data_IF_455325130583
#
_entry.id   IF_455325130583
#
_cell.length_a   1.000
_cell.length_b   1.000
_cell.length_c   1.000
_cell.angle_alpha   90.00
_cell.angle_beta   90.00
_cell.angle_gamma   90.00
#
_symmetry.space_group_name_H-M   'P 1'
#
loop_
_entity.id
_entity.type
_entity.pdbx_description
1 polymer ?
#
# COMPACT_ATOMS: atom_id res chain seq x y z
N UNK A 1 30.42 -3.88 -5.39
CA UNK A 1 30.88 -2.49 -6.46
C UNK A 1 30.05 -1.44 -5.93
N UNK A 2 30.59 -0.31 -6.33
CA UNK A 2 30.03 0.62 -5.61
C UNK A 2 29.21 1.00 -6.89
N UNK A 3 27.84 1.73 -6.46
CA UNK A 3 26.74 2.03 -7.10
C UNK A 3 26.86 3.06 -7.88
N UNK A 4 27.33 3.28 -9.15
CA UNK A 4 27.80 4.69 -10.13
C UNK A 4 26.38 4.56 -10.69
N UNK A 5 24.96 4.06 -11.69
CA UNK A 5 24.22 4.36 -12.20
C UNK A 5 23.68 5.82 -11.71
N UNK A 6 23.57 6.87 -13.08
CA UNK A 6 22.99 7.57 -12.12
C UNK A 6 21.32 7.85 -13.10
N UNK A 7 20.29 8.43 -12.46
CA UNK A 7 18.81 8.89 -13.00
C UNK A 7 18.78 10.56 -12.54
N UNK A 8 18.26 10.73 -13.84
CA UNK A 8 17.89 11.82 -14.34
C UNK A 8 16.77 11.79 -14.87
N UNK A 9 15.79 13.17 -14.74
CA UNK A 9 14.56 12.84 -14.93
C UNK A 9 14.39 14.51 -14.77
N UNK A 10 13.43 15.05 -15.33
CA UNK A 10 13.07 16.53 -15.89
C UNK A 10 11.62 16.72 -14.63
N UNK A 11 11.84 17.99 -13.96
CA UNK A 11 10.42 18.36 -13.02
C UNK A 11 10.71 19.67 -13.18
N UNK A 12 9.24 19.81 -12.02
CA UNK A 12 9.34 21.37 -12.34
C UNK A 12 10.16 22.05 -11.05
N UNK A 13 10.92 23.62 -11.28
CA UNK A 13 11.89 23.81 -9.98
C UNK A 13 10.96 24.06 -8.80
N UNK A 14 9.99 24.47 -8.92
CA UNK A 14 9.02 24.55 -7.63
C UNK A 14 8.92 23.30 -6.83
N UNK A 15 8.57 22.45 -7.31
CA UNK A 15 7.78 20.90 -7.26
C UNK A 15 9.25 20.18 -6.41
N UNK A 16 10.18 20.71 -7.26
CA UNK A 16 11.75 19.87 -6.67
C UNK A 16 11.85 20.86 -4.83
N UNK A 17 11.75 21.90 -5.15
CA UNK A 17 12.44 22.79 -3.79
C UNK A 17 11.48 22.23 -3.11
N UNK A 18 10.40 22.66 -3.26
CA UNK A 18 9.04 22.26 -2.36
C UNK A 18 9.18 20.24 -1.55
N UNK A 19 9.36 19.65 -2.57
CA UNK A 19 9.64 18.02 -2.05
C UNK A 19 11.56 18.24 -1.21
N UNK A 20 12.39 19.29 -1.85
CA UNK A 20 13.27 18.58 -0.82
C UNK A 20 13.10 18.88 0.47
N UNK A 21 12.44 20.20 0.59
CA UNK A 21 12.21 20.76 2.08
C UNK A 21 11.70 19.51 2.81
N UNK A 22 10.57 18.90 2.35
CA UNK A 22 9.69 17.93 3.25
C UNK A 22 10.25 16.84 3.67
N UNK A 23 11.20 16.38 2.59
CA UNK A 23 12.10 15.28 2.88
C UNK A 23 13.52 15.23 3.54
N UNK A 24 14.13 16.38 3.75
CA UNK A 24 14.68 17.17 4.68
C UNK A 24 14.05 17.24 6.21
N UNK A 25 12.95 17.97 6.33
CA UNK A 25 12.24 17.65 7.58
C UNK A 25 12.10 15.97 7.81
N UNK A 26 12.31 15.28 6.98
CA UNK A 26 12.44 13.79 7.59
C UNK A 26 13.64 13.03 7.65
N UNK A 27 14.30 14.14 7.44
CA UNK A 27 16.05 13.42 7.51
C UNK A 27 16.82 12.46 6.29
N UNK A 28 15.80 12.74 5.54
CA UNK A 28 16.18 11.89 3.71
C UNK A 28 16.46 13.16 2.76
N UNK A 29 17.38 12.90 1.93
CA UNK A 29 17.42 13.46 0.91
C UNK A 29 16.56 13.28 -0.47
N UNK A 30 16.50 14.21 -1.28
CA UNK A 30 15.86 13.19 -2.54
C UNK A 30 16.57 12.27 -2.87
N UNK A 31 17.55 12.81 -3.13
CA UNK A 31 18.43 11.08 -3.83
C UNK A 31 18.06 9.90 -2.73
N UNK A 32 18.16 9.98 -1.55
CA UNK A 32 17.59 8.84 -1.10
C UNK A 32 16.23 8.16 -0.79
N UNK A 33 15.42 9.09 -1.08
CA UNK A 33 13.93 8.73 -1.49
C UNK A 33 14.24 8.04 -2.69
N UNK A 34 14.72 8.56 -3.86
CA UNK A 34 14.81 7.78 -5.62
C UNK A 34 15.53 6.45 -4.80
N UNK A 35 16.31 6.51 -4.50
CA UNK A 35 17.22 5.36 -4.07
C UNK A 35 16.32 3.97 -3.23
N UNK A 36 15.68 4.47 -2.32
CA UNK A 36 14.95 3.49 -1.83
C UNK A 36 13.54 3.00 -3.04
N UNK A 37 13.07 4.21 -3.47
CA UNK A 37 11.89 3.72 -4.51
C UNK A 37 12.20 2.75 -5.50
N UNK A 38 13.54 2.82 -5.83
CA UNK A 38 13.99 2.01 -6.89
C UNK A 38 14.43 0.74 -6.68
N UNK A 39 15.39 0.79 -5.31
CA UNK A 39 15.38 -0.40 -4.92
C UNK A 39 14.14 -1.57 -4.48
N UNK A 40 13.33 -0.55 -4.11
CA UNK A 40 11.70 -1.24 -3.68
C UNK A 40 11.58 -1.87 -4.64
N UNK A 41 11.04 -1.38 -5.97
CA UNK A 41 10.70 -1.73 -7.21
C UNK A 41 11.16 -2.65 -7.63
N UNK A 42 13.19 -2.44 -7.76
CA UNK A 42 13.23 -3.89 -8.46
C UNK A 42 13.13 -5.06 -7.52
N UNK A 43 13.49 -4.94 -5.86
CA UNK A 43 13.15 -6.19 -5.57
C UNK A 43 11.94 -7.09 -5.58
N UNK A 44 10.92 -5.94 -5.26
CA UNK A 44 9.50 -6.51 -5.00
C UNK A 44 8.12 -6.70 -6.13
N UNK A 45 9.03 -6.10 -7.08
CA UNK A 45 8.59 -5.87 -8.57
C UNK A 45 7.18 -5.54 -8.85
N UNK A 46 6.50 -4.40 -7.64
CA UNK A 46 5.75 -3.76 -7.96
C UNK A 46 6.44 -1.79 -7.43
N UNK A 47 5.55 -0.95 -7.44
CA UNK A 47 5.64 0.46 -6.88
C UNK A 47 5.14 0.53 -5.57
N UNK A 48 5.79 0.71 -4.57
CA UNK A 48 5.45 1.20 -2.93
C UNK A 48 4.15 1.89 -2.93
N UNK A 49 3.01 1.26 -2.43
CA UNK A 49 2.42 1.75 -2.20
C UNK A 49 2.09 2.98 -1.25
N UNK A 50 2.87 2.84 -0.06
CA UNK A 50 2.79 3.15 0.90
C UNK A 50 3.34 4.81 0.87
N UNK A 51 4.11 5.10 -0.39
CA UNK A 51 5.03 6.06 -1.00
C UNK A 51 4.26 7.06 -1.56
N UNK A 52 2.90 6.81 -2.17
CA UNK A 52 2.07 7.21 -3.11
C UNK A 52 0.69 7.57 -2.55
N UNK A 53 0.30 7.00 -1.64
CA UNK A 53 -1.02 6.84 -1.18
C UNK A 53 -0.99 8.29 0.56
N UNK A 54 -1.25 9.54 0.00
CA UNK A 54 -1.41 10.52 0.82
C UNK A 54 -1.77 9.66 2.11
N UNK A 55 -1.33 9.84 3.11
CA UNK A 55 -1.45 9.35 4.79
C UNK A 55 -3.23 9.98 5.13
N UNK A 56 -3.55 11.20 4.56
CA UNK A 56 -4.99 11.58 4.52
C UNK A 56 -6.13 10.49 4.50
N UNK A 57 -6.15 10.77 3.10
CA UNK A 57 -7.11 9.50 2.55
C UNK A 57 -6.80 8.23 2.77
N UNK A 58 -5.91 7.36 3.92
CA UNK A 58 -5.48 6.02 3.98
C UNK A 58 -6.52 6.68 5.71
N UNK A 59 -6.19 7.43 5.97
CA UNK A 59 -6.32 8.07 7.60
C UNK A 59 -8.46 8.31 7.46
N UNK A 60 -8.36 8.31 6.64
CA UNK A 60 -10.00 8.98 5.93
C UNK A 60 -10.82 7.93 5.65
N UNK A 61 -10.45 7.23 5.38
CA UNK A 61 -10.96 5.53 4.93
C UNK A 61 -10.82 4.71 6.18
N UNK A 62 -9.79 4.69 6.90
CA UNK A 62 -9.47 3.75 7.57
C UNK A 62 -10.38 4.55 9.21
N UNK A 63 -10.81 5.70 9.75
CA UNK A 63 -11.58 6.05 10.36
C UNK A 63 -12.72 5.74 10.40
N UNK A 64 -12.99 5.94 8.84
CA UNK A 64 -14.35 5.34 8.80
C UNK A 64 -15.06 4.22 8.80
N UNK A 65 -13.82 3.28 8.56
CA UNK A 65 -14.37 1.70 8.72
C UNK A 65 -14.13 1.03 10.51
N UNK A 66 -13.27 2.29 11.13
CA UNK A 66 -13.06 1.75 12.44
C UNK A 66 -14.64 2.29 13.20
N UNK A 67 -15.07 3.12 12.78
CA UNK A 67 -16.44 4.02 13.14
C UNK A 67 -17.68 2.80 12.28
N UNK A 68 -17.83 2.56 11.74
CA UNK A 68 -18.50 1.14 11.06
C UNK A 68 -18.94 0.23 11.51
N UNK A 69 -17.61 -0.22 12.09
CA UNK A 69 -17.12 -1.27 13.03
C UNK A 69 -17.78 -1.48 14.73
N UNK A 70 -17.54 -0.06 15.08
CA UNK A 70 -17.85 0.35 16.56
C UNK A 70 -19.30 0.81 16.29
N UNK A 71 -20.08 0.98 15.23
CA UNK A 71 -21.55 1.06 14.88
C UNK A 71 -22.34 -0.07 14.57
N UNK A 72 -21.54 -1.31 14.04
CA UNK A 72 -22.36 -2.36 14.20
C UNK A 72 -22.76 -3.21 15.43
N UNK A 73 -23.99 -3.30 15.07
CA UNK A 73 -24.72 -3.93 16.22
C UNK A 73 -24.86 -5.51 16.31
N UNK A 74 -24.23 -5.94 14.96
CA UNK A 74 -24.52 -7.28 15.14
C UNK A 74 -23.53 -8.01 16.10
N UNK A 75 -24.32 -9.10 16.22
CA UNK A 75 -23.54 -10.35 17.50
C UNK A 75 -22.19 -10.99 16.80
N UNK A 76 -21.27 -10.86 17.67
CA UNK A 76 -19.87 -11.44 17.55
C UNK A 76 -20.28 -13.23 17.04
N UNK A 77 -19.27 -13.28 15.99
CA UNK A 77 -19.11 -14.72 15.44
C UNK A 77 -17.82 -15.59 15.81
N UNK A 78 -18.53 -16.72 15.98
CA UNK A 78 -16.73 -17.53 17.01
C UNK A 78 -16.03 -17.86 15.26
N UNK A 79 -14.61 -18.28 15.97
CA UNK A 79 -13.73 -18.18 14.79
C UNK A 79 -13.91 -19.85 13.69
N UNK A 80 -14.31 -20.22 14.21
CA UNK A 80 -14.57 -21.61 14.05
C UNK A 80 -15.87 -21.94 12.85
N UNK A 81 -17.10 -20.73 13.02
CA UNK A 81 -18.27 -20.83 11.98
C UNK A 81 -17.30 -19.94 11.23
N UNK A 82 -16.57 -18.71 11.04
CA UNK A 82 -15.53 -18.05 9.88
C UNK A 82 -15.16 -18.70 9.19
N UNK A 83 -14.16 -19.80 9.79
CA UNK A 83 -13.75 -20.39 9.10
C UNK A 83 -14.26 -21.66 8.05
N UNK A 84 -15.72 -22.31 8.92
CA UNK A 84 -16.45 -22.80 8.31
C UNK A 84 -17.44 -21.94 6.99
N UNK A 85 -17.99 -21.20 7.16
CA UNK A 85 -18.25 -19.92 5.93
C UNK A 85 -16.99 -19.71 5.09
N UNK A 86 -16.20 -19.56 5.17
CA UNK A 86 -15.12 -18.77 4.47
C UNK A 86 -14.22 -20.09 3.67
N UNK A 87 -14.35 -21.60 4.23
CA UNK A 87 -13.89 -22.97 3.48
C UNK A 87 -14.65 -22.98 2.84
N UNK A 88 -16.34 -23.13 2.86
CA UNK A 88 -17.46 -23.37 2.28
C UNK A 88 -17.11 -22.03 0.76
N UNK A 89 -17.24 -20.83 1.07
CA UNK A 89 -16.91 -20.32 -0.28
C UNK A 89 -16.00 -20.62 -0.79
N UNK A 90 -14.41 -20.74 -0.48
CA UNK A 90 -13.21 -21.15 -1.33
C UNK A 90 -14.08 -22.56 -2.20
N UNK A 91 -14.23 -23.74 -1.68
CA UNK A 91 -14.25 -24.78 -1.85
C UNK A 91 -15.53 -24.55 -3.89
N UNK A 92 -16.37 -23.39 -3.40
CA UNK A 92 -17.27 -23.00 -4.06
C UNK A 92 -16.72 -22.75 -5.35
N UNK A 93 -16.27 -21.12 -4.96
CA UNK A 93 -14.97 -20.73 -6.11
C UNK A 93 -14.14 -21.61 -7.16
N UNK A 94 -13.72 -22.22 -6.28
CA UNK A 94 -12.78 -23.77 -6.77
C UNK A 94 -13.60 -24.23 -8.27
N UNK A 95 -14.73 -24.90 -7.60
CA UNK A 95 -15.75 -25.74 -8.85
C UNK A 95 -16.31 -24.74 -9.89
N UNK A 96 -16.28 -23.59 -9.20
CA UNK A 96 -16.93 -22.32 -10.29
C UNK A 96 -15.65 -22.31 -11.65
N UNK A 97 -14.20 -21.95 -10.78
CA UNK A 97 -13.25 -21.86 -11.63
C UNK A 97 -12.78 -23.24 -12.78
N UNK A 98 -13.37 -24.42 -11.87
CA UNK A 98 -13.01 -25.46 -12.93
C UNK A 98 -14.12 -25.82 -13.91
N UNK A 99 -15.31 -25.59 -13.60
CA UNK A 99 -16.38 -25.61 -14.79
C UNK A 99 -16.55 -24.18 -15.87
N UNK A 100 -15.61 -23.12 -15.32
CA UNK A 100 -15.40 -22.38 -16.66
C UNK A 100 -14.20 -22.47 -17.67
N UNK A 101 -13.74 -23.64 -17.50
CA UNK A 101 -12.80 -24.28 -18.48
C UNK A 101 -13.50 -25.45 -18.83
#
# INVERSE_FOLDING_TARGET
MAANALVQTRIDADVRDRASAVLESMGLTVSDAVRILLTRTANEGALPLELVSNSEAHDAWFRAKVLEALADSRPDVSDDEVEDHFAARRAAARRKAASAD
#
